data_IF_381692149887
#
_entry.id   IF_381692149887
#
_cell.length_a   1.000
_cell.length_b   1.000
_cell.length_c   1.000
_cell.angle_alpha   90.00
_cell.angle_beta   90.00
_cell.angle_gamma   90.00
#
_symmetry.space_group_name_H-M   'P 1'
#
loop_
_entity.id
_entity.type
_entity.pdbx_description
1 polymer ?
#
# COMPACT_ATOMS: atom_id res chain seq x y z
N UNK A 1 -72.88 0.77 -25.55
CA UNK A 1 -71.59 1.60 -25.12
C UNK A 1 -70.99 0.51 -24.80
N UNK A 2 -69.68 0.99 -25.61
CA UNK A 2 -68.41 0.19 -24.92
C UNK A 2 -67.37 0.91 -24.28
N UNK A 3 -66.77 0.54 -23.15
CA UNK A 3 -65.50 1.17 -22.58
C UNK A 3 -64.40 0.12 -23.28
N UNK A 4 -63.63 1.50 -23.41
CA UNK A 4 -62.31 1.45 -23.86
C UNK A 4 -61.12 0.87 -23.46
N UNK A 5 -59.68 0.24 -24.20
CA UNK A 5 -59.07 -0.25 -24.03
C UNK A 5 -57.70 0.73 -23.64
N UNK A 6 -57.58 0.82 -22.20
CA UNK A 6 -56.32 1.24 -21.76
C UNK A 6 -54.98 -0.03 -22.16
N UNK A 7 -54.10 0.31 -22.73
CA UNK A 7 -52.89 0.15 -23.47
C UNK A 7 -52.04 0.04 -22.08
N UNK A 8 -51.46 -1.14 -21.48
CA UNK A 8 -50.41 -1.09 -20.85
C UNK A 8 -48.75 -1.30 -21.50
N UNK A 9 -48.39 -0.47 -21.83
CA UNK A 9 -46.80 -0.65 -22.67
C UNK A 9 -45.63 -0.16 -21.58
N UNK A 10 -45.72 -1.12 -20.72
CA UNK A 10 -44.65 -1.78 -19.64
C UNK A 10 -43.38 -2.33 -20.09
N UNK A 11 -42.79 -1.46 -20.92
CA UNK A 11 -41.24 -1.95 -21.10
C UNK A 11 -40.53 -2.78 -19.60
N UNK A 12 -39.86 -3.47 -20.06
CA UNK A 12 -39.03 -4.36 -19.06
C UNK A 12 -37.93 -3.39 -18.65
N UNK A 13 -37.66 -2.87 -17.78
CA UNK A 13 -36.26 -1.97 -17.17
C UNK A 13 -35.16 -3.08 -17.06
N UNK A 14 -34.12 -2.89 -18.03
CA UNK A 14 -32.87 -3.49 -18.01
C UNK A 14 -32.24 -3.35 -16.59
N UNK A 15 -31.94 -4.69 -16.16
CA UNK A 15 -31.04 -4.23 -14.50
C UNK A 15 -30.20 -3.80 -15.03
N UNK A 16 -29.70 -2.87 -14.43
CA UNK A 16 -27.93 -2.24 -14.34
C UNK A 16 -26.97 -3.29 -13.08
N UNK A 17 -26.19 -3.95 -13.70
CA UNK A 17 -25.37 -4.59 -12.92
C UNK A 17 -24.76 -5.83 -13.23
N UNK A 18 -23.89 -5.51 -14.10
CA UNK A 18 -22.50 -6.23 -14.78
C UNK A 18 -20.92 -5.77 -14.95
N UNK A 19 -20.93 -4.61 -14.29
CA UNK A 19 -19.51 -4.06 -14.76
C UNK A 19 -18.46 -4.06 -13.23
N UNK A 20 -18.98 -4.61 -12.00
CA UNK A 20 -18.25 -4.65 -11.11
C UNK A 20 -16.93 -5.83 -10.99
N UNK A 21 -17.83 -7.05 -11.15
CA UNK A 21 -16.54 -8.33 -11.21
C UNK A 21 -15.36 -8.68 -12.22
N UNK A 22 -15.72 -7.85 -13.28
CA UNK A 22 -14.53 -7.97 -14.38
C UNK A 22 -13.48 -6.95 -14.59
N UNK A 23 -14.15 -5.76 -14.17
CA UNK A 23 -13.22 -4.57 -13.99
C UNK A 23 -12.53 -4.81 -12.70
N UNK A 24 -12.59 -5.32 -11.87
CA UNK A 24 -11.54 -6.17 -10.51
C UNK A 24 -10.47 -6.90 -10.94
N UNK A 25 -11.11 -8.36 -11.42
CA UNK A 25 -10.55 -9.24 -12.36
C UNK A 25 -9.35 -8.66 -13.36
N UNK A 26 -9.60 -7.40 -14.26
CA UNK A 26 -8.36 -7.49 -15.08
C UNK A 26 -7.51 -6.44 -14.45
N UNK A 27 -8.18 -5.39 -13.20
CA UNK A 27 -7.00 -4.78 -12.58
C UNK A 27 -6.21 -5.51 -11.90
N UNK A 28 -6.39 -6.99 -11.22
CA UNK A 28 -5.69 -7.82 -10.42
C UNK A 28 -4.42 -8.37 -11.51
N UNK A 29 -5.06 -8.76 -12.78
CA UNK A 29 -4.47 -9.91 -13.61
C UNK A 29 -3.12 -8.33 -14.70
N UNK A 30 -3.36 -7.10 -14.33
CA UNK A 30 -2.62 -6.63 -14.51
C UNK A 30 -1.45 -5.80 -13.69
N UNK A 31 -2.07 -5.95 -12.40
CA UNK A 31 -0.99 -5.19 -10.90
C UNK A 31 -0.04 -6.90 -11.49
N UNK A 32 -0.72 -8.15 -11.10
CA UNK A 32 -0.20 -9.15 -10.75
C UNK A 32 1.04 -9.09 -12.03
N UNK A 33 0.60 -8.89 -13.52
CA UNK A 33 1.79 -9.02 -14.44
C UNK A 33 2.53 -8.05 -14.19
N UNK A 34 2.15 -7.05 -13.63
CA UNK A 34 3.31 -5.87 -13.19
C UNK A 34 4.67 -6.26 -12.46
N UNK A 35 4.09 -6.90 -11.35
CA UNK A 35 5.06 -7.55 -10.13
C UNK A 35 5.44 -8.33 -10.43
N UNK A 36 5.33 -9.59 -11.40
CA UNK A 36 6.11 -10.70 -12.42
C UNK A 36 7.05 -10.08 -13.14
N UNK A 37 7.20 -9.40 -13.91
CA UNK A 37 8.31 -8.57 -14.77
C UNK A 37 9.25 -7.74 -13.67
N UNK A 38 8.66 -6.95 -12.71
CA UNK A 38 9.31 -6.52 -12.00
C UNK A 38 10.45 -7.74 -11.24
N UNK A 39 10.08 -8.47 -10.61
CA UNK A 39 10.47 -9.75 -10.40
C UNK A 39 11.47 -10.53 -11.14
N UNK A 40 11.41 -10.65 -12.16
CA UNK A 40 11.90 -11.26 -13.23
C UNK A 40 12.82 -10.70 -13.82
N UNK A 41 13.08 -8.88 -14.20
CA UNK A 41 13.54 -8.49 -14.82
C UNK A 41 14.43 -7.73 -13.69
N UNK A 42 14.34 -7.86 -12.38
CA UNK A 42 15.29 -7.55 -11.52
C UNK A 42 15.22 -5.15 -10.94
N UNK A 43 14.86 -5.01 -12.33
CA UNK A 43 14.63 -3.70 -12.69
C UNK A 43 13.54 -3.38 -12.86
N UNK A 44 12.57 -1.77 -12.50
CA UNK A 44 11.54 -1.48 -12.30
C UNK A 44 11.49 -0.86 -13.98
N UNK A 45 12.79 -0.26 -14.28
CA UNK A 45 12.26 0.74 -15.48
C UNK A 45 12.32 -0.45 -16.76
N UNK A 46 13.01 -1.37 -16.69
CA UNK A 46 13.09 -2.26 -17.83
C UNK A 46 11.55 -2.79 -18.36
N UNK A 47 9.88 -2.62 -17.08
CA UNK A 47 8.89 -3.19 -17.31
C UNK A 47 7.94 -2.01 -18.50
N UNK A 48 7.45 -2.24 -19.63
CA UNK A 48 6.76 -1.71 -20.66
C UNK A 48 5.00 -1.48 -20.32
N UNK A 49 4.31 -1.13 -20.45
CA UNK A 49 3.23 -1.46 -20.96
C UNK A 49 2.51 -2.25 -21.85
N UNK A 50 3.50 -2.31 -22.61
CA UNK A 50 3.33 -3.43 -23.81
C UNK A 50 3.66 -5.08 -23.36
N UNK A 51 4.39 -5.00 -22.68
CA UNK A 51 4.79 -6.41 -21.68
C UNK A 51 3.66 -6.71 -20.82
N UNK A 52 3.17 -5.87 -19.83
CA UNK A 52 2.67 -5.91 -18.86
C UNK A 52 0.95 -6.35 -20.03
N UNK A 53 0.84 -5.85 -20.83
CA UNK A 53 -0.63 -6.28 -21.79
C UNK A 53 -0.48 -7.47 -22.30
N UNK A 54 0.77 -7.68 -22.76
CA UNK A 54 1.16 -8.94 -23.56
C UNK A 54 0.75 -10.14 -22.72
N UNK A 55 1.44 -9.94 -20.78
CA UNK A 55 1.33 -11.08 -19.96
C UNK A 55 -0.38 -10.79 -19.40
N UNK A 56 -0.72 -9.82 -19.12
CA UNK A 56 -1.86 -9.99 -18.63
C UNK A 56 -3.12 -10.20 -19.10
N UNK A 57 -3.01 -10.51 -20.68
CA UNK A 57 -4.10 -10.24 -21.87
C UNK A 57 -5.51 -9.40 -21.92
N UNK A 58 -4.77 -8.15 -21.32
CA UNK A 58 -5.80 -6.35 -21.10
C UNK A 58 -5.26 -5.70 -21.85
N UNK A 59 -5.59 -5.59 -22.66
CA UNK A 59 -5.16 -4.25 -23.75
C UNK A 59 -4.88 -2.86 -23.10
N UNK A 60 -3.65 -2.02 -23.97
CA UNK A 60 -3.08 -1.21 -23.65
C UNK A 60 -4.00 0.08 -23.03
N UNK A 61 -5.26 0.49 -24.30
CA UNK A 61 -6.23 1.38 -23.72
C UNK A 61 -6.73 0.83 -22.34
N UNK A 62 -6.95 -0.39 -21.79
CA UNK A 62 -7.95 -0.36 -20.81
C UNK A 62 -7.23 -0.47 -19.14
N UNK A 63 -5.40 -0.52 -19.84
CA UNK A 63 -4.55 -0.06 -18.77
C UNK A 63 -4.13 1.42 -18.39
N UNK A 64 -4.20 2.18 -19.64
CA UNK A 64 -3.96 3.58 -19.69
C UNK A 64 -5.32 4.38 -19.26
N UNK A 65 -6.09 3.62 -19.20
CA UNK A 65 -7.55 4.26 -19.03
C UNK A 65 -7.58 4.18 -16.89
N UNK A 66 -6.84 3.22 -16.69
CA UNK A 66 -6.88 3.47 -15.09
C UNK A 66 -5.70 3.55 -14.59
N UNK A 67 -4.08 3.49 -15.22
CA UNK A 67 -3.31 4.34 -15.05
C UNK A 67 -2.89 5.23 -15.89
N UNK A 68 -2.32 6.32 -16.41
CA UNK A 68 -2.45 7.16 -17.34
C UNK A 68 -0.72 7.25 -17.25
N UNK A 69 -0.41 6.97 -16.40
CA UNK A 69 1.31 6.50 -16.79
C UNK A 69 1.85 5.01 -16.65
N UNK A 70 3.06 4.88 -16.94
CA UNK A 70 3.87 3.70 -16.69
C UNK A 70 4.10 3.64 -15.01
N UNK A 71 4.58 5.08 -14.73
CA UNK A 71 5.05 5.29 -13.33
C UNK A 71 4.02 4.80 -12.54
N UNK A 72 2.99 5.78 -12.92
CA UNK A 72 1.10 5.35 -12.24
C UNK A 72 0.82 3.69 -11.84
N UNK A 73 1.21 3.06 -13.27
CA UNK A 73 0.95 1.73 -12.80
C UNK A 73 1.86 0.72 -12.21
N UNK A 74 3.29 0.64 -12.20
CA UNK A 74 4.12 0.47 -11.25
C UNK A 74 4.20 0.74 -9.85
N UNK A 75 3.90 1.99 -9.97
CA UNK A 75 3.72 2.41 -8.18
C UNK A 75 2.64 1.96 -7.60
N UNK A 76 1.06 1.69 -8.10
CA UNK A 76 0.29 1.17 -7.64
C UNK A 76 -0.12 -0.31 -7.59
N UNK A 77 1.18 -1.08 -8.43
CA UNK A 77 1.39 -2.17 -8.71
C UNK A 77 2.69 -2.51 -7.10
N UNK A 78 3.46 -1.46 -7.02
CA UNK A 78 4.06 -1.68 -5.79
C UNK A 78 3.58 -1.49 -4.25
N UNK A 79 2.67 -1.10 -4.49
CA UNK A 79 1.51 -0.62 -3.11
C UNK A 79 0.86 -1.62 -3.04
N UNK A 80 0.14 -2.78 -3.80
CA UNK A 80 -0.29 -3.65 -3.61
C UNK A 80 0.28 -4.93 -2.26
N UNK A 81 2.31 -5.19 -2.30
CA UNK A 81 2.36 -5.73 -2.09
C UNK A 81 2.29 -5.19 -0.53
N UNK A 82 2.46 -4.08 -0.13
CA UNK A 82 1.99 -3.35 1.09
C UNK A 82 0.84 -4.01 2.05
N UNK A 83 0.66 -4.00 3.29
CA UNK A 83 -0.28 -4.29 3.69
C UNK A 83 -1.68 -3.53 3.35
N UNK A 84 -2.77 -3.73 3.47
CA UNK A 84 -3.82 -3.03 3.22
C UNK A 84 -3.53 -1.64 4.57
N UNK A 85 -4.04 -0.28 3.74
CA UNK A 85 -3.39 1.50 4.79
C UNK A 85 -4.40 0.96 5.61
N UNK A 86 -6.02 0.55 5.44
CA UNK A 86 -6.77 -0.16 6.25
C UNK A 86 -7.00 -0.66 7.30
N UNK A 87 -5.75 -0.09 8.65
CA UNK A 87 -5.74 -0.88 9.94
C UNK A 87 -7.00 -0.48 10.72
N UNK A 88 -7.99 -0.88 11.58
CA UNK A 88 -8.65 -0.75 12.77
C UNK A 88 -7.68 -0.45 13.77
N UNK A 89 -7.58 0.44 14.34
CA UNK A 89 -6.55 1.04 15.27
C UNK A 89 -8.00 0.99 16.56
N UNK A 90 -7.43 -0.06 17.36
CA UNK A 90 -7.90 0.30 18.96
C UNK A 90 -8.40 1.39 19.61
N UNK A 91 -7.23 2.15 19.64
CA UNK A 91 -7.01 3.39 20.59
C UNK A 91 -6.67 3.64 21.54
N UNK A 92 -6.34 2.46 22.46
CA UNK A 92 -6.40 2.06 23.42
C UNK A 92 -5.12 2.35 24.49
N UNK A 93 -4.17 2.48 23.31
CA UNK A 93 -3.00 3.27 23.93
C UNK A 93 -1.95 3.43 22.45
N UNK A 94 -0.96 4.19 22.69
CA UNK A 94 0.10 4.35 21.61
C UNK A 94 0.64 3.19 21.52
N UNK A 95 1.25 2.52 22.20
CA UNK A 95 1.29 1.51 22.59
C UNK A 95 1.14 0.06 21.42
N UNK A 96 -0.48 0.20 21.90
CA UNK A 96 -0.89 -1.04 21.03
C UNK A 96 -0.98 -0.40 19.69
N UNK A 97 -1.54 0.77 19.44
CA UNK A 97 -1.89 1.54 17.91
C UNK A 97 -0.42 0.81 17.12
N UNK A 98 0.95 1.91 17.61
CA UNK A 98 2.34 1.48 17.01
C UNK A 98 2.34 0.10 16.56
N UNK A 99 2.07 -0.86 17.67
CA UNK A 99 1.82 -2.33 17.39
C UNK A 99 2.22 -2.83 15.87
N UNK A 100 0.56 -2.46 16.05
CA UNK A 100 -0.92 -3.05 15.08
C UNK A 100 0.54 -2.59 14.21
N UNK A 101 0.16 -1.11 13.86
CA UNK A 101 1.38 -1.10 12.55
C UNK A 101 2.02 -1.15 12.17
N UNK A 102 3.09 -1.48 12.90
CA UNK A 102 4.44 -1.84 13.06
C UNK A 102 4.49 -3.99 12.27
N UNK A 103 3.38 -4.13 12.79
CA UNK A 103 3.41 -5.91 12.82
C UNK A 103 3.02 -5.94 11.37
N UNK A 104 2.30 -4.63 10.51
CA UNK A 104 2.02 -4.88 8.76
C UNK A 104 3.04 -4.90 8.47
N UNK A 105 4.42 -4.31 8.89
CA UNK A 105 5.43 -3.52 8.01
C UNK A 105 5.94 -4.99 7.19
N UNK A 106 5.74 -5.28 6.33
CA UNK A 106 6.53 -6.36 5.64
C UNK A 106 5.99 -8.08 6.13
N UNK A 107 5.20 -8.19 6.59
CA UNK A 107 4.19 -9.20 7.23
C UNK A 107 4.42 -9.94 5.72
N UNK A 108 4.23 -10.96 6.12
CA UNK A 108 4.24 -12.28 4.95
C UNK A 108 4.48 -12.02 3.98
N UNK A 109 5.98 -11.29 2.93
CA UNK A 109 6.13 -10.62 2.08
C UNK A 109 6.56 -12.37 0.88
N UNK A 110 6.15 -12.36 0.20
CA UNK A 110 6.57 -13.43 -1.00
C UNK A 110 7.99 -13.32 -1.03
N UNK A 111 8.51 -14.49 -1.97
CA UNK A 111 10.01 -13.86 -2.37
C UNK A 111 9.97 -12.95 -3.65
N UNK A 112 8.92 -13.03 -4.24
CA UNK A 112 8.63 -12.33 -5.35
C UNK A 112 8.64 -11.00 -4.75
N UNK A 113 7.46 -10.69 -3.95
CA UNK A 113 7.53 -9.10 -3.31
C UNK A 113 8.83 -8.66 -2.52
N UNK A 114 9.48 -9.48 -2.37
CA UNK A 114 11.00 -9.04 -1.16
C UNK A 114 11.94 -8.54 -2.73
N UNK A 115 12.07 -9.25 -3.55
CA UNK A 115 12.76 -8.70 -5.03
C UNK A 115 12.33 -7.94 -5.88
N UNK A 116 10.59 -7.42 -5.57
CA UNK A 116 10.27 -6.21 -6.19
C UNK A 116 10.39 -5.12 -5.47
N UNK A 117 10.33 -5.10 -3.68
CA UNK A 117 10.87 -3.91 -2.77
C UNK A 117 11.98 -3.85 -3.27
N UNK A 118 13.22 -4.65 -3.19
CA UNK A 118 14.43 -4.61 -3.27
C UNK A 118 14.89 -3.54 -5.08
N UNK A 119 13.84 -3.34 -5.86
CA UNK A 119 14.28 -3.13 -7.07
C UNK A 119 13.51 -1.13 -7.20
N UNK A 120 12.53 -0.79 -5.62
CA UNK A 120 11.69 0.41 -5.35
C UNK A 120 12.92 1.60 -5.31
N UNK A 121 13.91 0.78 -4.37
CA UNK A 121 15.37 2.14 -4.15
C UNK A 121 16.27 2.37 -4.93
N UNK A 122 16.50 1.73 -6.25
CA UNK A 122 16.74 2.29 -7.33
C UNK A 122 16.17 3.04 -8.13
N UNK A 123 15.00 2.26 -8.20
CA UNK A 123 14.23 3.57 -9.51
C UNK A 123 13.46 4.81 -8.79
N UNK A 124 13.73 4.92 -7.07
CA UNK A 124 13.20 6.19 -6.67
C UNK A 124 14.52 7.21 -6.93
N UNK A 125 15.62 6.68 -7.11
CA UNK A 125 16.75 7.49 -7.48
C UNK A 125 16.94 7.99 -9.01
N UNK A 126 16.70 6.86 -9.39
CA UNK A 126 16.76 6.75 -10.99
C UNK A 126 15.50 8.10 -11.42
N UNK A 127 14.43 8.37 -11.36
CA UNK A 127 13.13 8.18 -11.65
C UNK A 127 12.72 9.05 -10.68
N UNK A 128 12.53 11.02 -11.18
CA UNK A 128 11.66 11.91 -10.51
C UNK A 128 10.52 11.51 -10.37
N UNK A 129 9.82 11.38 -11.74
CA UNK A 129 8.54 10.81 -11.38
C UNK A 129 8.01 9.63 -10.64
N UNK A 130 8.42 8.84 -10.56
CA UNK A 130 8.55 7.71 -10.47
C UNK A 130 8.28 7.95 -8.64
N UNK A 131 9.38 8.47 -8.06
CA UNK A 131 9.88 9.15 -6.98
C UNK A 131 8.34 10.01 -6.50
N UNK A 132 8.34 10.60 -6.68
CA UNK A 132 6.51 11.54 -6.77
C UNK A 132 5.67 10.74 -6.28
N UNK A 133 5.34 10.08 -7.57
CA UNK A 133 3.86 9.36 -7.26
C UNK A 133 4.23 8.28 -5.80
N UNK A 134 5.39 7.64 -5.72
CA UNK A 134 5.64 6.97 -4.76
C UNK A 134 5.23 7.38 -3.50
N UNK A 135 6.02 8.63 -2.86
CA UNK A 135 6.12 9.89 -1.93
C UNK A 135 4.75 9.55 -1.65
N UNK A 136 3.58 10.36 -2.68
CA UNK A 136 2.27 10.47 -2.16
C UNK A 136 1.63 9.63 -1.44
N UNK A 137 1.50 8.07 -2.14
CA UNK A 137 1.05 7.03 -2.16
C UNK A 137 1.28 6.88 -0.58
N UNK A 138 2.59 7.17 -0.31
CA UNK A 138 3.32 6.67 1.10
C UNK A 138 2.93 7.46 2.24
N UNK A 139 2.41 8.96 1.55
CA UNK A 139 1.83 10.02 3.07
C UNK A 139 1.04 9.52 3.73
N UNK A 140 -0.40 9.26 3.09
CA UNK A 140 -1.13 8.39 3.79
C UNK A 140 -0.85 7.54 4.98
N UNK A 141 -0.17 6.85 4.99
CA UNK A 141 0.54 5.53 5.74
C UNK A 141 1.22 6.08 6.99
N UNK A 142 2.05 7.56 6.69
CA UNK A 142 2.95 8.35 7.31
C UNK A 142 2.00 9.74 8.26
N UNK A 143 0.90 9.48 8.05
CA UNK A 143 -0.16 10.20 8.43
C UNK A 143 -0.76 9.45 9.60
N UNK A 144 -1.16 8.04 9.62
CA UNK A 144 -1.97 7.39 10.43
C UNK A 144 -0.57 7.03 11.49
N UNK A 145 0.39 7.48 11.38
CA UNK A 145 1.28 6.88 11.96
C UNK A 145 1.35 8.67 12.76
N UNK A 146 1.91 9.67 12.14
CA UNK A 146 1.75 10.79 13.02
C UNK A 146 0.55 11.19 13.61
N UNK A 147 -1.18 10.80 13.14
CA UNK A 147 -2.17 10.69 14.08
C UNK A 147 -2.20 9.69 15.48
N UNK A 148 -1.80 8.87 15.50
CA UNK A 148 -1.44 8.20 16.67
C UNK A 148 -0.74 8.73 17.63
N UNK A 149 0.86 9.41 16.96
CA UNK A 149 1.84 9.88 18.22
C UNK A 149 1.21 11.36 18.58
N UNK A 150 0.60 11.91 17.43
CA UNK A 150 -0.16 13.49 18.27
C UNK A 150 -0.90 13.14 18.98
N UNK A 151 -2.28 11.93 19.45
CA UNK A 151 -3.04 11.80 20.27
C UNK A 151 -2.51 11.43 21.62
N UNK A 152 -1.08 10.33 21.14
CA UNK A 152 -0.46 10.37 22.56
C UNK A 152 0.17 11.43 22.90
N UNK A 153 0.55 12.55 22.48
CA UNK A 153 0.92 13.98 23.01
C UNK A 153 -0.20 14.19 23.78
N UNK A 154 -1.48 14.32 23.40
CA UNK A 154 -2.39 15.00 23.57
C UNK A 154 -2.86 14.17 24.89
N UNK A 155 -2.51 13.05 25.16
CA UNK A 155 -3.24 12.15 26.21
C UNK A 155 -1.97 12.02 27.23
N UNK A 156 -1.29 12.96 27.04
CA UNK A 156 0.04 12.84 27.50
C UNK A 156 0.90 11.36 28.11
N UNK A 157 0.45 10.52 26.77
CA UNK A 157 1.14 9.46 26.88
C UNK A 157 2.81 9.75 26.88
N UNK A 158 2.78 11.04 25.61
CA UNK A 158 4.21 10.83 24.71
C UNK A 158 4.43 12.16 25.16
N UNK A 159 5.84 12.73 25.59
CA UNK A 159 6.40 14.14 25.92
C UNK A 159 6.48 14.75 24.74
N UNK A 160 5.67 16.20 24.73
CA UNK A 160 5.08 17.28 23.86
C UNK A 160 6.23 17.68 23.28
N UNK A 161 7.81 17.58 23.54
CA UNK A 161 8.58 17.75 22.44
C UNK A 161 9.53 16.81 21.39
N UNK A 162 8.66 15.73 21.13
CA UNK A 162 8.93 15.06 20.12
C UNK A 162 8.76 15.66 19.15
N UNK A 163 10.32 14.95 18.20
CA UNK A 163 10.12 14.77 16.43
C UNK A 163 8.98 13.89 16.08
N UNK A 164 8.00 14.23 15.78
CA UNK A 164 6.90 13.34 14.82
C UNK A 164 7.37 13.03 13.82
N UNK A 165 7.88 13.46 12.83
CA UNK A 165 8.41 13.16 11.34
C UNK A 165 9.33 12.18 11.80
N UNK A 166 10.29 12.44 12.45
CA UNK A 166 11.75 11.67 12.96
C UNK A 166 11.44 10.21 13.66
N UNK A 167 10.22 10.74 14.53
CA UNK A 167 9.78 9.11 15.15
C UNK A 167 8.81 8.39 14.66
N UNK A 168 8.36 8.77 13.39
CA UNK A 168 7.54 8.13 11.81
C UNK A 168 8.94 7.36 11.12
N UNK A 169 9.82 7.88 11.03
CA UNK A 169 11.24 7.23 10.32
C UNK A 169 11.60 6.28 11.02
N UNK A 170 11.52 6.49 12.57
CA UNK A 170 12.32 5.55 13.49
C UNK A 170 11.58 4.41 13.33
N UNK A 171 10.59 4.84 13.29
CA UNK A 171 9.84 3.30 13.65
C UNK A 171 9.41 2.24 12.38
N UNK A 172 9.87 3.00 11.03
CA UNK A 172 9.19 2.27 10.09
C UNK A 172 10.84 1.72 9.07
N UNK A 173 12.04 2.56 9.77
CA UNK A 173 13.35 2.52 8.89
C UNK A 173 13.99 0.52 9.12
N UNK A 174 14.01 0.60 10.88
CA UNK A 174 14.36 -0.64 11.44
C UNK A 174 13.82 -2.08 10.93
N UNK A 175 12.63 -1.72 10.66
CA UNK A 175 11.96 -3.19 10.28
C UNK A 175 11.68 -3.19 8.87
N UNK A 176 11.78 -2.16 8.32
CA UNK A 176 12.32 -2.81 6.97
C UNK A 176 13.12 -2.88 6.85
N UNK A 177 14.36 -2.59 7.38
CA UNK A 177 15.78 -3.06 7.07
C UNK A 177 15.90 -4.31 7.33
N UNK A 178 15.31 -4.39 8.65
CA UNK A 178 15.52 -6.12 9.20
C UNK A 178 14.12 -7.48 7.98
N UNK A 179 12.77 -6.74 7.55
CA UNK A 179 12.39 -7.36 7.18
C UNK A 179 12.80 -7.86 5.37
N UNK A 180 12.20 -6.38 5.17
CA UNK A 180 12.34 -6.31 3.33
C UNK A 180 13.79 -6.53 3.10
N UNK A 181 15.14 -5.86 3.92
CA UNK A 181 16.16 -5.86 3.07
C UNK A 181 17.36 -7.18 3.21
N UNK A 182 16.85 -7.54 4.61
CA UNK A 182 17.59 -8.80 5.11
C UNK A 182 19.18 -8.36 5.68
N UNK A 183 19.09 -6.76 5.58
CA UNK A 183 20.56 -6.27 6.33
C UNK A 183 20.81 -6.75 7.94
N UNK A 184 20.27 -7.45 9.02
CA UNK A 184 20.15 -7.88 10.02
C UNK A 184 19.51 -9.00 10.42
N UNK A 185 19.66 -10.55 9.93
CA UNK A 185 19.17 -11.45 9.65
C UNK A 185 19.13 -11.99 11.20
N UNK A 186 20.15 -11.99 12.31
CA UNK A 186 19.74 -12.18 13.67
C UNK A 186 18.66 -11.43 14.42
N UNK A 187 18.55 -10.42 13.89
CA UNK A 187 17.18 -9.89 14.21
C UNK A 187 15.97 -9.83 13.75
N UNK A 188 15.94 -10.47 12.61
CA UNK A 188 14.47 -11.39 11.80
C UNK A 188 14.03 -12.54 12.95
N UNK A 189 13.04 -11.69 13.58
CA UNK A 189 12.44 -12.85 14.81
C UNK A 189 10.72 -11.96 15.30
N UNK A 190 10.09 -13.29 15.37
CA UNK A 190 8.65 -12.65 15.26
C UNK A 190 8.45 -11.59 16.35
N UNK A 191 9.36 -11.18 17.45
CA UNK A 191 9.10 -10.25 18.17
C UNK A 191 9.50 -8.63 17.96
N UNK A 192 10.30 -8.66 16.52
CA UNK A 192 10.88 -7.85 15.95
C UNK A 192 9.98 -5.99 15.89
N UNK A 193 8.31 -6.45 15.67
CA UNK A 193 7.77 -5.31 16.03
C UNK A 193 7.34 -4.83 17.78
N UNK A 194 7.33 -5.42 18.41
CA UNK A 194 7.73 -5.18 20.02
C UNK A 194 8.73 -4.49 20.44
N UNK A 195 9.84 -5.47 19.70
CA UNK A 195 10.82 -4.83 20.62
C UNK A 195 11.27 -3.24 19.95
N UNK A 196 11.38 -3.10 18.49
CA UNK A 196 11.47 -1.35 18.15
C UNK A 196 10.06 -0.45 18.60
N UNK A 197 8.94 -1.03 18.90
CA UNK A 197 8.12 -0.32 19.49
C UNK A 197 8.55 0.25 20.87
N UNK A 198 9.11 -1.06 22.17
CA UNK A 198 9.63 -0.86 23.48
C UNK A 198 10.50 0.18 23.52
N UNK A 199 11.47 -0.14 22.40
CA UNK A 199 12.77 0.54 22.49
C UNK A 199 12.25 2.29 21.98
N UNK A 200 11.77 2.60 21.24
CA UNK A 200 11.02 3.92 20.75
C UNK A 200 10.10 4.36 21.71
N UNK A 201 9.60 4.52 22.39
CA UNK A 201 8.57 4.42 23.40
C UNK A 201 9.48 4.81 24.79
N UNK A 202 10.40 3.96 25.39
CA UNK A 202 11.49 4.43 26.36
C UNK A 202 11.99 5.83 26.04
N UNK A 203 12.04 6.35 24.89
CA UNK A 203 13.01 7.07 24.47
C UNK A 203 11.76 8.52 24.52
N UNK A 204 10.70 8.20 24.19
CA UNK A 204 9.19 9.48 24.14
C UNK A 204 8.52 9.38 25.39
N UNK A 205 8.82 8.48 26.19
CA UNK A 205 7.39 8.43 27.32
C UNK A 205 7.46 9.83 28.01
N UNK A 206 5.87 10.21 28.58
CA UNK A 206 5.94 11.25 29.42
C UNK A 206 6.72 10.56 30.92
N UNK A 207 7.42 11.60 31.34
CA UNK A 207 7.69 11.00 33.39
C UNK A 207 6.76 10.68 34.16
#
# INVERSE_FOLDING_TARGET
MTPEQLDDDRRPTRPAGKGRPRSAAASRAIIDATLDLIAEEGKIGSVTVEAVAERSGVSKATIYRRWPSREELVASAVETIKSPFEIDLPHTSVREDLLLIAENIGKDSTEREHAVLACVDLEIRANPEFRRIHQELHEQRRELVRRVLRAGIERGELREDIDVDLTVALLVAPIRSVQVYDNYPSLKRPDLAERVIDHLLRGLSAE
#
